data_IF_245614840837
#
_entry.id   IF_245614840837
#
_cell.length_a   1.000
_cell.length_b   1.000
_cell.length_c   1.000
_cell.angle_alpha   90.00
_cell.angle_beta   90.00
_cell.angle_gamma   90.00
#
_symmetry.space_group_name_H-M   'P 1'
#
loop_
_entity.id
_entity.type
_entity.pdbx_description
1 polymer ?
#
# COMPACT_ATOMS: atom_id res chain seq x y z
N UNK A 1 8.09 5.86 -11.83
CA UNK A 1 8.25 5.42 -9.99
C UNK A 1 6.63 5.45 -10.46
N UNK A 2 5.93 4.68 -9.68
CA UNK A 2 4.16 4.05 -9.37
C UNK A 2 3.95 4.95 -8.26
N UNK A 3 3.08 5.81 -8.25
CA UNK A 3 2.38 6.69 -7.13
C UNK A 3 0.87 5.45 -6.35
N UNK A 4 1.18 5.26 -4.76
CA UNK A 4 0.28 4.73 -4.32
C UNK A 4 -1.49 5.71 -4.06
N UNK A 5 -0.85 7.11 -4.55
CA UNK A 5 -2.25 8.07 -4.73
C UNK A 5 -2.71 8.05 -6.11
N UNK A 6 -2.90 6.64 -6.84
CA UNK A 6 -3.94 6.89 -8.18
C UNK A 6 -5.09 7.00 -8.52
N UNK A 7 -5.50 8.02 -8.66
CA UNK A 7 -7.01 8.16 -8.74
C UNK A 7 -7.64 7.18 -9.27
N UNK A 8 -8.80 6.64 -8.82
CA UNK A 8 -9.58 5.86 -9.38
C UNK A 8 -10.72 5.88 -10.55
N UNK A 9 -10.35 5.54 -11.24
CA UNK A 9 -11.64 5.81 -12.87
C UNK A 9 -13.04 6.13 -11.77
N UNK A 10 -14.16 6.90 -12.61
CA UNK A 10 -15.36 7.06 -12.54
C UNK A 10 -16.32 5.67 -12.37
N UNK A 11 -16.44 5.64 -11.64
CA UNK A 11 -17.97 4.11 -11.42
C UNK A 11 -16.87 3.02 -10.94
N UNK A 12 -15.60 2.93 -10.26
CA UNK A 12 -14.93 2.13 -9.46
C UNK A 12 -13.96 3.02 -8.79
N UNK A 13 -14.99 3.17 -7.51
CA UNK A 13 -14.00 3.75 -6.35
C UNK A 13 -13.11 2.75 -5.42
N UNK A 14 -13.47 1.61 -5.60
CA UNK A 14 -12.82 0.41 -4.87
C UNK A 14 -11.71 -0.18 -6.06
N UNK A 15 -11.64 0.15 -7.11
CA UNK A 15 -10.67 -0.60 -7.77
C UNK A 15 -9.45 -0.61 -7.22
N UNK A 16 -8.67 -1.94 -6.89
CA UNK A 16 -7.64 -2.40 -6.42
C UNK A 16 -6.17 -1.28 -7.40
N UNK A 17 -5.08 -0.87 -6.19
CA UNK A 17 -4.65 -0.42 -6.70
C UNK A 17 -3.15 -1.00 -7.97
N UNK A 18 -3.64 -2.02 -8.13
CA UNK A 18 -2.71 -3.11 -8.70
C UNK A 18 -3.48 -3.14 -10.47
N UNK A 19 -4.76 -3.79 -10.47
CA UNK A 19 -5.47 -3.75 -11.73
C UNK A 19 -5.28 -2.00 -12.19
N UNK A 20 -5.24 -0.98 -11.34
CA UNK A 20 -4.61 0.41 -12.35
C UNK A 20 -3.48 0.78 -12.53
N UNK A 21 -2.19 -0.20 -11.79
CA UNK A 21 -0.84 -0.07 -12.17
C UNK A 21 -0.46 -1.15 -13.17
N UNK A 22 -1.02 -2.52 -13.33
CA UNK A 22 -0.28 -3.69 -13.97
C UNK A 22 -0.74 -2.61 -15.11
N UNK A 23 -1.44 -2.31 -15.64
CA UNK A 23 -1.40 -2.14 -17.40
C UNK A 23 -0.43 -1.13 -17.39
N UNK A 24 -0.08 0.08 -16.35
CA UNK A 24 1.15 0.47 -17.21
C UNK A 24 2.11 0.09 -16.84
N UNK A 25 2.43 -0.95 -15.91
CA UNK A 25 3.49 -1.65 -15.80
C UNK A 25 3.99 -2.57 -17.22
N UNK A 26 2.19 -3.47 -17.89
CA UNK A 26 2.84 -4.40 -19.11
C UNK A 26 3.14 -3.35 -20.21
N UNK A 27 2.95 -2.00 -20.22
CA UNK A 27 3.11 -1.36 -21.59
C UNK A 27 4.64 -0.81 -21.60
N UNK A 28 4.63 -0.64 -20.39
CA UNK A 28 6.38 -0.47 -20.19
C UNK A 28 7.31 -1.23 -20.49
N UNK A 29 6.67 -2.72 -20.00
CA UNK A 29 7.88 -3.92 -20.54
C UNK A 29 7.55 -4.05 -21.88
N UNK A 30 6.66 -4.05 -22.43
CA UNK A 30 6.19 -4.32 -24.11
C UNK A 30 7.58 -3.17 -24.87
N UNK A 31 7.06 -1.95 -24.34
CA UNK A 31 8.25 -1.06 -25.05
C UNK A 31 9.40 -1.23 -24.58
N UNK A 32 10.25 -1.90 -23.68
CA UNK A 32 11.24 -2.28 -23.18
C UNK A 32 12.63 -2.95 -24.23
N UNK A 33 13.39 -2.11 -24.67
CA UNK A 33 14.19 -3.03 -25.69
C UNK A 33 14.97 -4.13 -25.11
N UNK A 34 15.18 -5.14 -25.98
CA UNK A 34 15.51 -6.76 -25.83
C UNK A 34 17.12 -6.68 -24.78
N UNK A 35 17.08 -7.03 -23.97
CA UNK A 35 18.44 -6.98 -22.78
C UNK A 35 18.24 -6.11 -22.36
N UNK A 36 17.53 -4.81 -22.20
CA UNK A 36 17.85 -3.69 -20.78
C UNK A 36 16.50 -4.02 -19.80
N UNK A 37 17.10 -3.95 -18.44
CA UNK A 37 16.87 -4.36 -17.24
C UNK A 37 15.78 -3.36 -17.28
N UNK A 38 14.90 -4.30 -16.66
CA UNK A 38 13.33 -2.82 -15.93
C UNK A 38 13.39 -2.28 -14.77
N UNK A 39 13.52 -0.94 -14.75
CA UNK A 39 13.61 -0.48 -13.35
C UNK A 39 12.37 0.21 -13.18
N UNK A 40 11.64 -0.68 -12.43
CA UNK A 40 10.15 0.35 -11.32
C UNK A 40 10.20 0.23 -10.18
N UNK A 41 9.69 1.37 -10.00
CA UNK A 41 9.67 2.08 -8.70
C UNK A 41 8.44 2.11 -8.10
N UNK A 42 8.01 1.71 -7.36
CA UNK A 42 6.95 1.77 -6.28
C UNK A 42 6.51 1.75 -5.10
N UNK A 43 5.89 3.28 -4.88
CA UNK A 43 5.38 3.63 -3.77
C UNK A 43 4.48 2.79 -2.98
N UNK A 44 4.59 2.25 -1.58
CA UNK A 44 3.77 1.68 -0.66
C UNK A 44 3.54 2.09 0.55
N UNK A 45 2.67 2.01 1.40
CA UNK A 45 2.21 1.96 2.72
C UNK A 45 2.26 0.99 3.22
N UNK A 46 3.43 0.85 4.51
CA UNK A 46 3.07 -0.39 5.05
C UNK A 46 3.43 -0.16 6.74
N UNK A 47 3.03 -1.06 7.39
CA UNK A 47 2.89 -0.94 8.72
C UNK A 47 3.20 -2.50 9.48
N UNK A 48 4.09 -2.51 10.19
CA UNK A 48 4.98 -4.29 10.38
C UNK A 48 4.91 -4.66 11.60
N UNK A 49 4.53 -5.21 12.55
CA UNK A 49 5.00 -5.38 13.82
C UNK A 49 4.67 -7.08 14.24
N UNK A 50 5.21 -7.39 15.46
CA UNK A 50 5.33 -8.79 15.41
C UNK A 50 4.88 -9.68 15.28
N UNK A 51 3.05 -9.67 15.12
CA UNK A 51 1.93 -10.03 14.98
C UNK A 51 1.10 -9.51 13.85
N UNK A 52 0.08 -10.04 13.43
CA UNK A 52 -0.82 -9.24 12.78
C UNK A 52 -1.99 -8.47 13.38
N UNK A 53 -2.30 -9.15 14.36
CA UNK A 53 -3.14 -8.11 15.64
C UNK A 53 -3.00 -7.67 15.85
N UNK A 54 -1.67 -7.37 16.95
CA UNK A 54 -0.99 -6.15 17.55
C UNK A 54 -0.91 -5.25 16.26
N UNK A 55 -0.77 -5.85 14.92
CA UNK A 55 -0.48 -4.14 13.94
C UNK A 55 -1.37 -3.81 13.52
N UNK A 56 -2.56 -4.44 13.56
CA UNK A 56 -3.75 -3.97 13.12
C UNK A 56 -4.51 -3.16 14.39
N UNK A 57 -4.32 -3.64 16.26
CA UNK A 57 -4.73 -2.57 17.36
C UNK A 57 -3.92 -1.51 17.08
N UNK A 58 -2.65 -1.32 16.40
CA UNK A 58 -1.56 -0.28 16.98
C UNK A 58 -2.16 0.85 15.60
N UNK A 59 -2.43 0.31 13.97
CA UNK A 59 -3.02 1.16 13.62
C UNK A 59 -4.40 1.31 13.11
N UNK A 60 -4.99 0.74 13.78
CA UNK A 60 -6.58 1.02 13.82
C UNK A 60 -6.80 2.59 14.06
N UNK A 61 -6.25 2.98 15.02
CA UNK A 61 -7.07 4.45 15.39
C UNK A 61 -6.49 5.66 14.13
N UNK A 62 -5.56 5.29 13.47
CA UNK A 62 -4.70 6.19 12.17
C UNK A 62 -5.21 5.59 11.21
N UNK A 63 -5.70 4.28 11.16
CA UNK A 63 -6.16 4.45 9.65
C UNK A 63 -7.48 5.14 9.80
N UNK A 64 -8.45 4.93 10.59
CA UNK A 64 -9.48 5.52 10.96
C UNK A 64 -9.52 7.36 10.71
N UNK A 65 -8.86 7.76 11.06
CA UNK A 65 -8.47 9.22 10.77
C UNK A 65 -8.06 9.53 9.44
N UNK A 66 -7.33 8.66 8.97
CA UNK A 66 -6.71 8.86 7.73
C UNK A 66 -8.09 8.44 6.66
N UNK A 67 -8.76 7.44 6.82
CA UNK A 67 -9.95 7.17 5.82
C UNK A 67 -10.69 7.95 5.66
N UNK A 68 -11.09 8.48 6.82
CA UNK A 68 -12.30 9.81 7.16
C UNK A 68 -12.02 11.24 6.77
N UNK A 69 -10.71 11.26 6.20
CA UNK A 69 -10.20 12.53 5.75
C UNK A 69 -9.91 12.11 4.38
N UNK A 70 -9.64 11.55 3.67
CA UNK A 70 -9.60 10.47 2.51
C UNK A 70 -10.13 11.69 1.15
N UNK A 71 -9.92 12.82 0.14
CA UNK A 71 -10.64 12.97 -0.75
C UNK A 71 -11.16 11.98 -1.72
N UNK A 72 -12.43 11.95 -1.63
CA UNK A 72 -13.13 11.03 -2.72
C UNK A 72 -13.61 9.90 -1.93
N UNK A 73 -13.30 9.52 -0.49
CA UNK A 73 -13.92 8.86 0.32
C UNK A 73 -14.84 9.38 1.19
N UNK A 74 -16.16 8.73 0.57
CA UNK A 74 -17.42 8.96 1.82
C UNK A 74 -17.02 8.38 3.03
N UNK A 75 -17.83 9.58 4.17
CA UNK A 75 -17.45 9.15 5.50
C UNK A 75 -17.51 7.39 6.00
N UNK A 76 -16.86 6.59 5.98
CA UNK A 76 -17.62 5.15 6.55
C UNK A 76 -18.07 5.44 7.70
N UNK A 77 -19.35 4.85 7.73
CA UNK A 77 -20.08 4.54 8.47
C UNK A 77 -19.09 3.68 9.81
N UNK A 78 -20.10 3.57 10.56
CA UNK A 78 -19.34 2.52 11.97
C UNK A 78 -19.25 1.13 11.85
N UNK A 79 -20.14 0.85 11.09
CA UNK A 79 -20.20 -0.83 9.99
C UNK A 79 -18.34 -1.11 9.68
N UNK A 80 -17.91 0.28 9.13
CA UNK A 80 -16.44 -0.72 8.45
C UNK A 80 -15.65 -0.61 9.10
N UNK A 81 -15.12 -2.25 9.31
CA UNK A 81 -13.83 -2.83 9.71
C UNK A 81 -12.53 -1.89 9.23
N UNK A 82 -11.48 -2.25 10.30
CA UNK A 82 -9.93 -1.94 10.19
C UNK A 82 -9.91 -2.48 8.58
N UNK A 83 -9.81 -2.99 7.81
CA UNK A 83 -9.29 -3.84 7.11
C UNK A 83 -10.11 -3.08 5.59
N UNK A 84 -11.48 -2.02 5.73
CA UNK A 84 -11.83 -1.52 4.61
C UNK A 84 -11.07 -0.27 4.29
N UNK A 85 -10.57 0.23 5.90
CA UNK A 85 -10.00 1.04 5.67
C UNK A 85 -8.60 0.68 5.19
N UNK A 86 -7.79 -0.19 4.98
CA UNK A 86 -6.56 -0.73 4.26
C UNK A 86 -6.66 -0.52 3.02
N UNK A 87 -8.02 -1.26 2.17
CA UNK A 87 -8.04 -1.06 0.96
C UNK A 87 -8.26 0.63 0.26
N UNK A 88 -8.96 1.05 0.73
CA UNK A 88 -9.11 2.42 0.45
C UNK A 88 -7.81 3.21 0.75
N UNK A 89 -7.03 3.11 1.46
CA UNK A 89 -5.47 3.88 1.72
C UNK A 89 -4.47 3.07 1.00
N UNK A 90 -4.90 1.99 0.26
CA UNK A 90 -3.73 1.28 -0.49
C UNK A 90 -2.68 0.49 0.61
N UNK A 91 -2.62 0.20 1.85
CA UNK A 91 -1.83 0.38 3.04
C UNK A 91 -2.20 -1.03 3.41
N UNK A 92 -0.67 -1.46 3.62
CA UNK A 92 -0.47 -2.86 4.23
C UNK A 92 -0.42 -2.62 5.69
N UNK A 93 -0.58 -3.57 6.28
CA UNK A 93 -0.50 -3.96 7.77
C UNK A 93 -0.89 -5.44 8.60
N UNK A 94 0.76 -5.74 8.63
CA UNK A 94 0.64 -6.78 9.59
C UNK A 94 1.83 -7.35 10.08
N UNK A 95 2.10 -8.65 10.25
CA UNK A 95 3.85 -9.31 10.30
C UNK A 95 4.13 -9.54 8.97
N UNK A 96 6.12 -9.33 9.03
CA UNK A 96 6.43 -9.58 7.40
C UNK A 96 5.84 -10.31 6.91
N UNK A 97 4.93 -11.96 7.02
CA UNK A 97 4.61 -12.91 6.70
C UNK A 97 3.28 -12.04 5.94
N UNK A 98 2.27 -11.51 6.36
CA UNK A 98 1.10 -10.79 6.18
C UNK A 98 1.14 -10.32 5.08
N UNK A 99 2.40 -8.83 5.18
CA UNK A 99 2.23 -7.89 4.66
C UNK A 99 2.94 -8.56 2.97
N UNK A 100 4.18 -9.15 3.51
CA UNK A 100 4.63 -10.04 1.91
C UNK A 100 3.37 -10.64 0.84
N UNK A 101 2.11 -11.62 1.84
CA UNK A 101 1.82 -11.92 1.18
C UNK A 101 0.24 -11.11 0.85
N UNK A 102 0.13 -9.71 1.06
CA UNK A 102 -0.42 -8.66 0.82
C UNK A 102 -0.76 -7.97 -0.70
N UNK A 103 -2.16 -8.11 -1.98
CA UNK A 103 -2.04 -8.20 -2.73
C UNK A 103 -0.82 -6.71 -3.32
N UNK A 104 -0.37 -6.71 -4.10
CA UNK A 104 0.10 -5.15 -4.20
C UNK A 104 1.64 -4.54 -3.33
N UNK A 105 1.61 -5.21 -2.36
CA UNK A 105 2.79 -5.16 -1.81
C UNK A 105 4.41 -5.48 -2.49
N UNK A 106 4.34 -6.47 -3.32
CA UNK A 106 5.36 -6.94 -4.26
C UNK A 106 5.16 -7.51 -5.48
N UNK A 107 4.06 -7.95 -5.69
CA UNK A 107 3.93 -9.35 -6.76
C UNK A 107 4.55 -9.65 -8.08
N UNK A 108 4.29 -7.91 -9.10
CA UNK A 108 4.81 -8.18 -10.21
C UNK A 108 6.05 -7.63 -10.60
N UNK A 109 6.69 -6.43 -9.82
CA UNK A 109 8.31 -5.97 -9.84
C UNK A 109 9.46 -6.68 -9.25
N UNK A 110 9.75 -7.83 -10.29
CA UNK A 110 10.46 -8.74 -9.18
C UNK A 110 11.68 -8.62 -8.26
N UNK A 111 12.46 -9.26 -8.34
CA UNK A 111 13.43 -9.86 -7.34
C UNK A 111 14.68 -8.45 -6.80
N UNK A 112 14.48 -7.22 -7.94
CA UNK A 112 15.43 -6.33 -7.80
C UNK A 112 14.71 -4.67 -7.73
N UNK A 113 13.30 -5.13 -7.18
CA UNK A 113 12.67 -3.87 -7.05
C UNK A 113 12.50 -3.33 -5.42
N UNK A 114 12.67 -2.05 -5.62
CA UNK A 114 13.12 -1.52 -4.10
C UNK A 114 11.61 -0.93 -3.14
N UNK A 115 11.10 -2.08 -2.97
CA UNK A 115 9.80 -1.05 -1.75
C UNK A 115 10.74 0.11 -1.16
N UNK A 116 9.90 1.60 -1.66
CA UNK A 116 9.65 2.62 -0.31
C UNK A 116 8.79 2.61 0.74
N UNK A 117 8.91 1.90 1.41
CA UNK A 117 7.68 2.24 2.76
C UNK A 117 7.98 3.75 3.13
N UNK A 118 6.95 4.47 2.77
CA UNK A 118 6.13 5.77 3.50
C UNK A 118 5.92 5.94 4.20
N UNK A 119 6.91 6.34 5.42
CA UNK A 119 5.76 6.63 7.16
C UNK A 119 4.86 7.45 7.02
N UNK A 120 4.13 7.82 5.82
CA UNK A 120 2.94 8.85 5.75
C UNK A 120 2.09 8.77 6.79
N UNK A 121 2.01 7.21 7.64
CA UNK A 121 1.12 7.54 9.20
C UNK A 121 1.94 8.41 9.72
N UNK A 122 3.24 8.63 9.64
CA UNK A 122 4.36 9.03 11.10
C UNK A 122 3.75 10.45 11.65
N UNK A 123 2.60 10.99 11.03
CA UNK A 123 1.95 12.04 11.97
C UNK A 123 0.69 11.58 12.74
N UNK A 124 0.67 10.96 12.67
CA UNK A 124 -0.49 9.85 13.70
C UNK A 124 0.36 8.89 14.66
N UNK A 125 1.55 8.44 14.82
CA UNK A 125 2.31 7.41 14.89
C UNK A 125 3.89 7.65 15.25
N UNK A 126 3.80 8.88 15.84
CA UNK A 126 4.76 9.75 16.68
C UNK A 126 5.40 8.96 17.65
N UNK A 127 4.85 7.62 17.88
CA UNK A 127 5.90 7.08 19.44
C UNK A 127 6.34 6.07 19.19
N UNK A 128 6.88 6.11 19.13
CA UNK A 128 8.09 3.95 19.35
C UNK A 128 8.14 2.80 18.00
N UNK A 129 8.04 3.44 16.79
CA UNK A 129 8.45 2.86 16.06
C UNK A 129 10.14 2.35 15.58
N UNK A 130 10.44 1.40 15.48
CA UNK A 130 11.78 0.99 14.90
C UNK A 130 11.50 0.65 13.39
N UNK A 131 11.69 1.05 12.36
CA UNK A 131 12.57 0.80 11.08
C UNK A 131 13.49 -0.38 11.02
N UNK A 132 12.82 -1.60 10.91
CA UNK A 132 13.79 -2.39 10.20
C UNK A 132 13.80 -3.01 9.09
N UNK A 133 15.43 -2.86 8.62
CA UNK A 133 15.55 -3.23 7.47
C UNK A 133 15.54 -4.56 7.17
N UNK A 134 14.68 -4.73 5.44
CA UNK A 134 14.50 -6.01 5.14
C UNK A 134 16.21 -6.73 4.64
N UNK A 135 16.50 -7.39 5.01
CA UNK A 135 17.66 -8.07 4.78
C UNK A 135 17.41 -9.18 3.97
#
# INVERSE_FOLDING_TARGET
MLSRTQPRPPGEPRLPLDAIQNPIIDAYLAALPDGVAPRILASRTAFVADSHAHALQVAEPGLRKAGNSAPGGGSYDRRYSVTDYLQQLDAHVGDPEHVIASPGAGQRAGPRHRYFVSGALGRAFATGIRCVPLS
#
